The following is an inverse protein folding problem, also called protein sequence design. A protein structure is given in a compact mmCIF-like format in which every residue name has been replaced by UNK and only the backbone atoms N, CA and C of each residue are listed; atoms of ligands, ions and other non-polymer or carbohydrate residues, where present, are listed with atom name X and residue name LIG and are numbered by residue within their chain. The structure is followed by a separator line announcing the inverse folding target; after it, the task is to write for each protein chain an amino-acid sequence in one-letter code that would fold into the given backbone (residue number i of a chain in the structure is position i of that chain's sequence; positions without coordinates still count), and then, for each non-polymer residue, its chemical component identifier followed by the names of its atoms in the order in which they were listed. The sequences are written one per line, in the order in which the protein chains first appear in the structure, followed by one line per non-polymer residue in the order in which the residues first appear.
data_IF_863529625481
#
_entry.id   IF_863529625481
#
_cell.length_a   1.000
_cell.length_b   1.000
_cell.length_c   1.000
_cell.angle_alpha   90.00
_cell.angle_beta   90.00
_cell.angle_gamma   90.00
#
_symmetry.space_group_name_H-M   'P 1'
#
loop_
_entity.id
_entity.type
_entity.pdbx_description
1 polymer ?
#
# COMPACT_ATOMS: atom_id res chain seq x y z
N UNK A 1 0.21 -16.37 -4.49
CA UNK A 1 0.58 -14.76 -4.70
C UNK A 1 -0.29 -13.76 -5.13
N UNK A 2 -0.91 -13.94 -6.36
CA UNK A 2 -1.61 -13.37 -6.54
C UNK A 2 -3.08 -12.87 -6.29
N UNK A 3 -3.86 -14.30 -5.55
CA UNK A 3 -4.96 -14.03 -4.91
C UNK A 3 -4.41 -13.36 -3.58
N UNK A 4 -3.47 -13.52 -3.09
CA UNK A 4 -2.91 -12.55 -1.99
C UNK A 4 -2.74 -11.67 -2.22
N UNK A 5 -3.10 -10.74 -2.98
CA UNK A 5 -3.19 -8.97 -3.26
C UNK A 5 -1.18 -9.00 -3.80
N UNK A 6 -0.48 -9.62 -3.97
CA UNK A 6 0.90 -9.21 -4.00
C UNK A 6 0.96 -8.75 -5.69
N UNK A 7 2.22 -7.91 -5.73
CA UNK A 7 2.05 -7.33 -7.10
C UNK A 7 2.92 -8.27 -8.31
N UNK A 8 2.49 -7.63 -9.09
CA UNK A 8 3.15 -8.30 -10.18
C UNK A 8 5.13 -8.38 -10.57
N UNK A 9 5.35 -7.03 -9.44
CA UNK A 9 6.63 -7.23 -9.44
C UNK A 9 7.24 -7.64 -8.26
N UNK A 10 6.15 -8.13 -7.13
CA UNK A 10 6.93 -8.97 -6.08
C UNK A 10 6.90 -10.14 -6.58
N UNK A 11 5.55 -10.59 -7.58
CA UNK A 11 5.69 -12.08 -8.02
C UNK A 11 6.94 -12.69 -8.61
N UNK A 12 7.27 -11.48 -9.66
CA UNK A 12 8.69 -11.67 -10.70
C UNK A 12 9.82 -11.70 -9.69
N UNK A 13 10.02 -11.19 -8.67
CA UNK A 13 11.51 -10.81 -7.80
C UNK A 13 10.88 -12.63 -6.63
N UNK A 14 10.37 -13.02 -6.49
CA UNK A 14 10.06 -14.63 -5.89
C UNK A 14 10.31 -15.41 -6.89
N UNK A 15 9.61 -15.62 -8.07
CA UNK A 15 9.93 -16.50 -9.14
C UNK A 15 11.49 -16.37 -9.29
N UNK A 16 11.91 -15.27 -9.26
CA UNK A 16 13.27 -14.73 -9.82
C UNK A 16 14.29 -16.01 -8.96
N UNK A 17 13.92 -15.91 -7.47
CA UNK A 17 15.36 -16.47 -6.77
C UNK A 17 14.71 -17.95 -6.56
N UNK A 18 13.71 -18.88 -7.42
CA UNK A 18 14.25 -20.06 -7.67
C UNK A 18 15.18 -20.70 -8.25
N UNK A 19 15.92 -19.51 -9.23
CA UNK A 19 17.26 -19.88 -10.41
C UNK A 19 16.86 -20.25 -11.96
N UNK A 20 17.56 -20.33 -12.40
CA UNK A 20 17.55 -20.33 -13.92
C UNK A 20 16.68 -21.48 -14.50
N UNK A 21 17.18 -22.87 -14.12
CA UNK A 21 16.37 -23.74 -13.99
C UNK A 21 15.02 -24.55 -14.23
N UNK A 22 14.46 -22.93 -13.46
CA UNK A 22 13.05 -23.19 -13.31
C UNK A 22 12.35 -22.12 -14.49
N UNK A 23 11.31 -22.70 -14.81
CA UNK A 23 10.27 -21.63 -15.88
C UNK A 23 9.96 -20.28 -15.38
N UNK A 24 9.44 -20.77 -14.15
CA UNK A 24 8.73 -19.54 -13.41
C UNK A 24 9.83 -18.75 -13.40
N UNK A 25 11.20 -18.58 -13.45
CA UNK A 25 12.19 -17.56 -13.09
C UNK A 25 12.17 -16.37 -14.36
N UNK A 26 11.61 -17.08 -15.54
CA UNK A 26 11.74 -16.69 -16.79
C UNK A 26 10.02 -15.63 -17.46
N UNK A 27 9.36 -15.42 -16.16
CA UNK A 27 8.18 -14.82 -16.02
C UNK A 27 8.08 -13.18 -16.24
N UNK A 28 8.16 -12.87 -17.44
CA UNK A 28 7.48 -11.75 -17.59
C UNK A 28 6.34 -10.74 -17.07
N UNK A 29 6.35 -9.01 -17.10
CA UNK A 29 5.22 -8.59 -16.49
C UNK A 29 3.92 -8.88 -17.04
N UNK A 30 4.32 -8.81 -18.32
CA UNK A 30 3.34 -9.50 -19.44
C UNK A 30 2.31 -10.84 -18.92
N UNK A 31 3.09 -11.94 -18.89
CA UNK A 31 2.39 -12.74 -18.76
C UNK A 31 1.43 -13.02 -17.31
N UNK A 32 1.76 -12.05 -16.34
CA UNK A 32 1.21 -12.08 -15.08
C UNK A 32 0.02 -11.49 -15.21
N UNK A 33 0.14 -10.25 -16.22
CA UNK A 33 -0.85 -9.18 -16.28
C UNK A 33 -2.09 -10.35 -17.14
N UNK A 34 -1.41 -10.62 -18.45
CA UNK A 34 -2.61 -11.79 -18.94
C UNK A 34 -3.25 -12.54 -17.73
N UNK A 35 -2.80 -13.39 -16.86
CA UNK A 35 -3.11 -14.13 -16.15
C UNK A 35 -4.43 -13.63 -15.50
N UNK A 36 -4.16 -12.25 -14.85
CA UNK A 36 -4.86 -11.40 -13.83
C UNK A 36 -5.89 -10.94 -14.87
N UNK A 37 -6.00 -10.58 -15.91
CA UNK A 37 -6.54 -10.17 -16.98
C UNK A 37 -8.03 -11.27 -17.00
N UNK A 38 -7.66 -12.95 -17.24
CA UNK A 38 -8.15 -13.52 -18.08
C UNK A 38 -9.01 -14.14 -16.26
N UNK A 39 -8.06 -14.10 -15.27
CA UNK A 39 -8.86 -14.70 -13.72
C UNK A 39 -9.52 -13.87 -13.08
N UNK A 40 -9.89 -12.21 -13.43
CA UNK A 40 -10.21 -11.42 -12.76
C UNK A 40 -9.19 -11.18 -11.20
N UNK A 41 -7.79 -11.37 -11.43
CA UNK A 41 -7.49 -10.79 -10.01
C UNK A 41 -6.79 -9.79 -10.25
N UNK A 42 -7.42 -8.45 -9.69
CA UNK A 42 -6.68 -7.21 -9.89
C UNK A 42 -5.44 -7.37 -9.03
N UNK A 43 -4.29 -6.11 -9.43
CA UNK A 43 -3.35 -6.06 -8.72
C UNK A 43 -3.21 -5.49 -7.23
N UNK A 44 -2.54 -5.86 -6.58
CA UNK A 44 -2.89 -5.26 -4.97
C UNK A 44 -4.35 -5.37 -4.51
N UNK A 45 -5.00 -6.02 -4.51
CA UNK A 45 -6.35 -6.48 -4.43
C UNK A 45 -7.11 -7.75 -3.39
N UNK A 46 -7.34 -7.79 -2.31
CA UNK A 46 -7.76 -9.11 -1.65
C UNK A 46 -8.97 -9.51 -1.74
N UNK A 47 -9.94 -8.74 -2.44
CA UNK A 47 -11.08 -9.07 -2.30
C UNK A 47 -11.87 -8.10 -3.05
N UNK A 48 -12.76 -8.31 -4.29
CA UNK A 48 -13.53 -7.50 -4.94
C UNK A 48 -14.02 -6.35 -4.35
N UNK A 49 -14.27 -6.24 -3.25
CA UNK A 49 -14.88 -4.87 -2.42
C UNK A 49 -13.61 -4.22 -1.46
N UNK A 50 -13.20 -3.20 -1.89
CA UNK A 50 -12.26 -2.17 -1.60
C UNK A 50 -11.89 -2.49 -0.11
N UNK A 51 -12.82 -2.07 0.62
CA UNK A 51 -13.38 -2.38 2.11
C UNK A 51 -12.86 -3.40 2.41
N UNK A 52 -13.41 -4.89 2.19
CA UNK A 52 -13.01 -6.04 2.58
C UNK A 52 -11.65 -6.45 2.73
N UNK A 53 -10.92 -5.55 1.41
CA UNK A 53 -9.35 -5.88 1.28
C UNK A 53 -8.70 -5.31 2.30
N UNK A 54 -9.20 -4.27 2.38
CA UNK A 54 -8.80 -3.29 4.06
C UNK A 54 -8.75 -4.31 5.29
N UNK A 55 -10.01 -4.57 5.57
CA UNK A 55 -10.49 -5.40 6.61
C UNK A 55 -9.43 -6.59 6.60
N UNK A 56 -9.19 -7.12 5.30
CA UNK A 56 -8.21 -8.65 5.54
C UNK A 56 -7.02 -7.98 5.95
N UNK A 57 -5.98 -6.66 5.25
CA UNK A 57 -5.33 -6.10 5.54
C UNK A 57 -4.93 -5.94 7.19
N UNK A 58 -5.46 -5.04 7.85
CA UNK A 58 -6.15 -5.10 9.01
C UNK A 58 -5.56 -6.46 10.20
N UNK A 59 -6.56 -7.36 9.95
CA UNK A 59 -6.84 -8.52 10.41
C UNK A 59 -5.08 -9.26 10.29
N UNK A 60 -4.35 -9.22 8.94
CA UNK A 60 -3.30 -9.98 8.88
C UNK A 60 -2.21 -9.07 9.81
N UNK A 61 -2.51 -7.99 10.03
CA UNK A 61 -1.43 -7.33 10.87
C UNK A 61 0.01 -7.13 10.32
N UNK A 62 0.51 -7.14 9.23
CA UNK A 62 1.87 -7.03 8.47
C UNK A 62 2.72 -5.71 9.10
N UNK A 63 3.43 -5.85 9.64
CA UNK A 63 4.45 -4.92 10.28
C UNK A 63 4.86 -3.52 8.48
N UNK A 64 5.16 -4.35 7.58
CA UNK A 64 5.32 -3.65 6.75
C UNK A 64 4.16 -2.57 6.04
N UNK A 65 2.72 -3.25 6.22
CA UNK A 65 1.50 -2.51 5.78
C UNK A 65 1.80 -0.74 6.34
N UNK A 66 2.26 -0.59 7.60
CA UNK A 66 2.07 0.32 8.25
C UNK A 66 0.94 0.56 8.74
N UNK A 67 -0.10 0.17 9.01
CA UNK A 67 -1.40 0.14 9.47
C UNK A 67 -1.53 0.71 10.90
N UNK A 68 -1.98 1.45 11.08
CA UNK A 68 -1.64 2.19 12.76
C UNK A 68 -2.60 2.23 13.63
N UNK A 69 -3.84 3.11 12.40
CA UNK A 69 -5.34 3.12 12.93
C UNK A 69 -6.16 3.00 11.89
N UNK A 70 -7.06 2.12 12.09
CA UNK A 70 -8.57 1.80 10.90
C UNK A 70 -9.64 1.83 11.81
N UNK A 71 -10.70 3.04 11.29
CA UNK A 71 -11.99 2.59 11.85
C UNK A 71 -13.12 2.76 10.37
N UNK A 72 -14.15 1.56 10.23
CA UNK A 72 -14.61 1.18 9.71
C UNK A 72 -15.87 2.48 9.77
N UNK A 73 -16.30 2.66 8.41
CA UNK A 73 -17.03 3.83 8.30
C UNK A 73 -18.50 2.93 8.95
N UNK A 74 -19.41 3.98 8.74
CA UNK A 74 -20.92 3.95 9.27
C UNK A 74 -21.62 3.63 8.38
N UNK A 75 -23.50 3.33 8.16
CA UNK A 75 -23.96 3.14 7.41
C UNK A 75 -24.61 3.93 6.44
N UNK A 76 -23.87 4.75 6.74
CA UNK A 76 -24.34 5.88 5.55
C UNK A 76 -22.49 6.56 4.73
N UNK A 77 -21.83 5.87 5.33
CA UNK A 77 -20.76 5.95 4.64
C UNK A 77 -19.77 6.95 5.27
N UNK A 78 -20.20 7.42 6.71
CA UNK A 78 -19.06 7.83 7.37
C UNK A 78 -18.58 7.75 8.13
N UNK A 79 -17.12 8.64 8.54
CA UNK A 79 -16.55 7.99 9.92
C UNK A 79 -14.93 7.21 9.47
N UNK A 80 -15.08 6.65 8.18
CA UNK A 80 -13.72 5.94 7.73
C UNK A 80 -12.86 6.63 8.28
N UNK A 81 -11.97 5.94 8.51
CA UNK A 81 -10.55 6.97 8.82
C UNK A 81 -9.12 5.08 8.96
N UNK A 82 -8.28 5.43 8.12
CA UNK A 82 -7.39 5.05 7.84
C UNK A 82 -5.72 5.32 7.70
N UNK A 83 -5.37 4.79 9.01
CA UNK A 83 -3.87 5.93 9.39
C UNK A 83 -2.54 5.17 8.99
N UNK A 84 -1.47 5.07 8.16
CA UNK A 84 -0.60 4.31 7.58
C UNK A 84 0.19 5.39 7.46
N UNK A 85 1.53 4.41 8.02
CA UNK A 85 3.19 4.88 8.35
C UNK A 85 3.93 3.62 8.31
N UNK A 86 4.25 3.27 7.34
CA UNK A 86 5.38 2.19 7.06
C UNK A 86 6.46 2.40 8.36
N UNK A 87 7.12 1.14 8.48
CA UNK A 87 8.58 0.98 9.51
C UNK A 87 9.56 2.70 8.92
N UNK A 88 9.50 2.32 7.84
CA UNK A 88 10.72 3.02 7.51
C UNK A 88 10.26 4.48 7.64
N UNK A 89 8.98 4.77 7.08
CA UNK A 89 8.67 6.50 7.29
C UNK A 89 8.58 6.66 8.76
N UNK A 90 8.15 5.77 9.45
CA UNK A 90 8.54 6.26 10.90
C UNK A 90 9.93 6.29 11.33
N UNK A 91 11.21 5.48 10.83
CA UNK A 91 12.21 5.77 11.42
C UNK A 91 12.83 6.92 10.47
N UNK A 92 12.19 7.75 9.58
CA UNK A 92 12.41 9.02 8.90
C UNK A 92 11.83 9.99 9.67
N UNK A 93 10.51 9.66 10.49
CA UNK A 93 9.93 10.62 11.17
C UNK A 93 10.69 10.96 12.04
N UNK A 94 11.59 9.63 13.04
CA UNK A 94 11.81 9.74 14.41
C UNK A 94 13.33 10.51 14.29
N UNK A 95 13.74 10.28 13.14
CA UNK A 95 15.07 11.25 12.63
C UNK A 95 14.82 12.54 12.36
N UNK A 96 13.72 12.65 11.79
CA UNK A 96 13.71 14.67 10.78
C UNK A 96 12.57 15.38 11.31
N UNK A 97 11.74 14.87 11.65
CA UNK A 97 10.51 15.55 12.31
C UNK A 97 11.16 16.93 12.90
N UNK A 98 11.95 16.71 14.01
CA UNK A 98 12.76 17.95 14.36
C UNK A 98 13.17 19.23 13.18
N UNK A 99 13.24 18.79 12.05
CA UNK A 99 13.85 19.74 10.70
C UNK A 99 11.60 20.63 10.66
N UNK A 100 11.15 19.99 10.47
CA UNK A 100 9.59 20.24 9.93
C UNK A 100 9.17 19.30 10.08
N UNK A 101 7.41 19.73 10.06
CA UNK A 101 6.30 19.02 9.78
C UNK A 101 5.51 19.27 9.54
N UNK A 102 5.28 19.14 7.75
CA UNK A 102 4.08 19.71 6.44
C UNK A 102 2.94 18.69 7.18
N UNK A 103 1.91 19.19 7.19
CA UNK A 103 0.09 18.14 7.22
C UNK A 103 -0.30 19.06 5.80
N UNK A 104 -0.97 18.10 5.25
CA UNK A 104 -2.01 18.90 3.78
C UNK A 104 -3.26 17.69 3.71
N UNK A 105 -3.95 18.10 3.29
CA UNK A 105 -4.80 17.43 3.26
C UNK A 105 -5.65 18.25 1.45
N UNK A 106 -5.65 17.02 0.74
CA UNK A 106 -6.11 16.85 -0.38
C UNK A 106 -7.73 16.37 -0.41
N UNK A 107 -9.07 16.85 -1.38
CA UNK A 107 -9.86 16.32 -1.83
C UNK A 107 -10.08 15.52 -2.79
N UNK A 108 -11.05 14.71 -3.24
CA UNK A 108 -11.43 14.16 -4.61
C UNK A 108 -9.87 13.47 -5.22
N UNK A 109 -8.95 12.90 -4.49
CA UNK A 109 -8.11 11.81 -5.01
C UNK A 109 -8.54 10.62 -5.60
N UNK A 110 -9.94 10.30 -4.96
CA UNK A 110 -9.82 8.61 -5.09
C UNK A 110 -11.70 8.91 -5.80
N UNK A 111 -12.05 7.38 -6.23
CA UNK A 111 -13.46 7.31 -6.60
C UNK A 111 -14.43 7.42 -5.37
N UNK A 112 -13.70 7.71 -4.08
CA UNK A 112 -14.39 7.69 -2.78
C UNK A 112 -14.75 8.89 -2.84
N UNK A 113 -15.63 9.59 -1.61
CA UNK A 113 -15.41 10.92 -0.95
C UNK A 113 -14.48 10.77 -0.05
N UNK A 114 -13.02 10.76 0.08
CA UNK A 114 -12.36 10.55 1.10
C UNK A 114 -11.63 11.62 1.02
N UNK A 115 -11.40 12.32 2.14
CA UNK A 115 -10.09 13.00 2.18
C UNK A 115 -9.11 12.48 2.61
N UNK A 116 -7.77 12.49 1.95
CA UNK A 116 -6.34 12.28 1.97
C UNK A 116 -5.36 13.33 2.88
N UNK A 117 -5.03 12.90 4.16
CA UNK A 117 -4.23 13.67 4.24
C UNK A 117 -2.67 13.03 4.42
N UNK A 118 -1.99 14.18 4.09
CA UNK A 118 -0.52 13.57 3.89
C UNK A 118 0.26 14.23 5.12
N UNK A 119 1.28 13.47 5.60
CA UNK A 119 2.16 14.30 6.65
C UNK A 119 3.37 14.22 5.63
N UNK A 120 4.17 15.72 5.63
CA UNK A 120 5.69 15.31 4.86
C UNK A 120 6.42 15.76 5.99
N UNK A 121 7.77 15.27 6.15
CA UNK A 121 8.81 15.61 6.96
C UNK A 121 9.72 16.35 5.85
N UNK A 122 10.92 17.03 6.52
CA UNK A 122 12.35 17.67 5.83
C UNK A 122 13.61 16.77 6.40
N UNK A 123 14.25 16.08 5.02
CA UNK A 123 15.15 14.77 5.33
C UNK A 123 15.83 15.77 5.24
N UNK A 124 17.36 15.32 5.26
CA UNK A 124 19.13 16.16 5.55
C UNK A 124 19.50 16.91 4.73
N UNK A 125 18.82 16.62 3.05
CA UNK A 125 18.98 17.33 2.36
C UNK A 125 17.62 18.24 1.76
N UNK A 126 17.34 18.85 2.73
CA UNK A 126 16.13 19.83 2.51
C UNK A 126 15.02 19.63 1.69
N UNK A 127 14.47 17.80 1.27
CA UNK A 127 13.56 17.85 0.46
C UNK A 127 12.52 17.08 1.28
N UNK A 128 10.99 17.46 1.12
CA UNK A 128 10.20 17.41 1.56
C UNK A 128 9.62 15.45 0.71
N UNK A 129 9.56 14.82 2.17
CA UNK A 129 9.79 13.24 1.91
C UNK A 129 7.79 13.15 2.57
N UNK A 130 7.46 12.09 1.35
CA UNK A 130 6.09 11.79 2.66
C UNK A 130 6.72 10.61 3.73
N UNK A 131 5.83 10.87 4.86
CA UNK A 131 6.40 10.24 6.17
C UNK A 131 4.61 9.88 6.71
N UNK A 132 3.89 10.17 6.37
CA UNK A 132 2.75 9.38 6.57
C UNK A 132 1.08 10.34 5.97
N UNK A 133 0.11 8.80 5.96
CA UNK A 133 -0.88 8.86 5.27
C UNK A 133 -2.56 9.07 5.90
#
# INVERSE_FOLDING_TARGET
MMKCGATNMKIIEDCDKLGDDYRLSHLVPADLSYIRKVNFIPEGLFHEEDLQSVKLRVEKGEKEDGIHHFEEPDKNGSGFRLVIMTPKQKEMCEKYSYRGICIDDTHNSTKYSLKLTTMMIVDGQDRGIPAGY
#
